data_IF_491038885628
#
_entry.id   IF_491038885628
#
_cell.length_a   1.000
_cell.length_b   1.000
_cell.length_c   1.000
_cell.angle_alpha   90.00
_cell.angle_beta   90.00
_cell.angle_gamma   90.00
#
_symmetry.space_group_name_H-M   'P 1'
#
loop_
_entity.id
_entity.type
_entity.pdbx_description
1 polymer ?
#
# COMPACT_ATOMS: atom_id res chain seq x y z
N UNK A 1 6.23 -24.94 -6.06
CA UNK A 1 4.69 -24.28 -5.23
C UNK A 1 5.09 -23.12 -4.03
N UNK A 2 3.89 -22.65 -4.25
CA UNK A 2 4.08 -21.29 -3.09
C UNK A 2 3.42 -22.29 -2.19
N UNK A 3 4.30 -21.78 -0.84
CA UNK A 3 3.94 -22.14 0.44
C UNK A 3 2.29 -21.25 0.62
N UNK A 4 1.03 -22.11 1.21
CA UNK A 4 -0.27 -21.52 1.62
C UNK A 4 -0.09 -20.43 2.95
N UNK A 5 -0.37 -19.40 2.36
CA UNK A 5 -0.79 -18.43 3.66
C UNK A 5 0.64 -17.46 3.03
N UNK A 6 1.53 -17.85 2.67
CA UNK A 6 2.78 -16.94 2.79
C UNK A 6 2.60 -15.46 2.07
N UNK A 7 2.75 -14.77 2.19
CA UNK A 7 2.07 -13.44 1.37
C UNK A 7 3.64 -12.40 0.63
N UNK A 8 4.31 -12.10 -0.28
CA UNK A 8 5.20 -11.47 -0.94
C UNK A 8 4.86 -9.98 -0.79
N UNK A 9 5.97 -9.48 -0.42
CA UNK A 9 6.03 -7.89 -0.14
C UNK A 9 6.72 -7.46 -1.36
N UNK A 10 6.23 -6.94 -2.25
CA UNK A 10 7.03 -6.23 -3.47
C UNK A 10 7.24 -5.05 -3.50
N UNK A 11 8.14 -4.70 -3.77
CA UNK A 11 8.14 -2.97 -3.84
C UNK A 11 8.82 -2.59 -5.66
N UNK A 12 7.93 -1.78 -5.86
CA UNK A 12 7.95 -0.95 -7.23
C UNK A 12 8.32 0.41 -7.37
N UNK A 13 9.00 1.17 -7.75
CA UNK A 13 9.03 2.19 -7.76
C UNK A 13 7.76 2.82 -8.58
N UNK A 14 6.94 2.38 -9.19
CA UNK A 14 6.24 3.21 -9.65
C UNK A 14 4.51 2.69 -9.91
N UNK A 15 3.72 2.84 -10.00
CA UNK A 15 2.50 1.65 -10.16
C UNK A 15 2.55 1.40 -11.59
N UNK A 16 3.16 2.02 -12.46
CA UNK A 16 3.27 1.80 -14.32
C UNK A 16 4.11 0.27 -14.28
N UNK A 17 5.20 -0.21 -12.79
CA UNK A 17 5.50 -1.76 -13.01
C UNK A 17 4.60 -2.59 -12.55
N UNK A 18 3.68 -2.11 -12.69
CA UNK A 18 2.79 -3.80 -11.96
C UNK A 18 2.58 -4.82 -12.62
N UNK A 19 2.82 -5.84 -12.29
CA UNK A 19 2.62 -7.26 -13.06
C UNK A 19 1.41 -7.89 -12.41
N UNK A 20 1.59 -9.40 -13.40
CA UNK A 20 0.65 -10.18 -12.57
C UNK A 20 1.04 -11.12 -11.70
N UNK A 21 2.01 -10.69 -11.22
CA UNK A 21 3.03 -11.38 -9.99
C UNK A 21 1.87 -10.42 -8.63
N UNK A 22 1.84 -9.28 -9.19
CA UNK A 22 1.48 -8.13 -7.70
C UNK A 22 0.10 -9.09 -7.17
N UNK A 23 -0.76 -9.88 -8.13
CA UNK A 23 -2.32 -10.12 -7.11
C UNK A 23 -1.60 -11.21 -5.97
N UNK A 24 -2.26 -10.48 -4.81
CA UNK A 24 -2.61 -11.02 -3.84
C UNK A 24 -1.12 -11.01 -2.82
N UNK A 25 -0.37 -9.54 -3.66
CA UNK A 25 0.97 -9.26 -2.23
C UNK A 25 0.19 -8.09 -1.76
N UNK A 26 1.28 -7.70 -0.61
CA UNK A 26 1.30 -6.39 -0.30
C UNK A 26 2.70 -5.56 -1.11
N UNK A 27 1.92 -4.55 -1.73
CA UNK A 27 2.82 -3.50 -2.50
C UNK A 27 3.39 -2.37 -1.57
N UNK A 28 4.45 -2.16 -2.05
CA UNK A 28 4.81 -1.00 -1.64
C UNK A 28 5.73 -0.25 -2.47
N UNK A 29 5.02 0.44 -3.13
CA UNK A 29 4.92 1.46 -4.13
C UNK A 29 5.83 3.43 -4.00
N UNK A 30 6.49 2.89 -5.05
CA UNK A 30 6.71 4.82 -4.76
C UNK A 30 5.82 5.86 -5.80
N UNK A 31 4.65 5.68 -5.32
CA UNK A 31 3.80 6.44 -6.06
C UNK A 31 3.34 7.58 -5.27
N UNK A 32 2.25 8.44 -5.82
CA UNK A 32 2.10 9.47 -4.65
C UNK A 32 0.38 8.81 -4.12
N UNK A 33 0.32 9.13 -3.35
CA UNK A 33 -0.78 8.22 -2.36
C UNK A 33 -2.37 9.07 -2.66
N UNK A 34 -2.45 8.84 -3.79
CA UNK A 34 -3.26 9.21 -4.79
C UNK A 34 -4.54 8.31 -5.46
N UNK A 35 -5.53 8.77 -5.96
CA UNK A 35 -6.61 7.59 -6.38
C UNK A 35 -6.44 6.87 -7.47
N UNK A 36 -5.09 7.85 -7.86
CA UNK A 36 -4.99 6.76 -9.85
C UNK A 36 -3.97 5.33 -9.64
N UNK A 37 -2.90 5.59 -8.93
CA UNK A 37 -1.96 4.51 -8.33
C UNK A 37 -2.79 3.36 -8.06
N UNK A 38 -3.43 4.02 -6.67
CA UNK A 38 -4.54 3.15 -5.95
C UNK A 38 -5.64 2.43 -6.73
N UNK A 39 -6.22 2.62 -7.52
CA UNK A 39 -6.85 2.35 -8.77
C UNK A 39 -6.24 0.60 -9.59
N UNK A 40 -5.20 1.40 -9.58
CA UNK A 40 -4.14 0.09 -10.63
C UNK A 40 -3.72 -0.65 -9.63
N UNK A 41 -3.47 -0.26 -8.22
CA UNK A 41 -3.43 -1.43 -7.53
C UNK A 41 -4.38 -2.60 -7.16
N UNK A 42 -5.80 -1.73 -6.61
CA UNK A 42 -6.57 -2.07 -6.56
C UNK A 42 -7.28 -3.37 -7.75
N UNK A 43 -6.96 -2.85 -9.08
CA UNK A 43 -7.16 -3.83 -10.29
C UNK A 43 -6.80 -4.88 -10.44
N UNK A 44 -4.86 -4.29 -9.82
CA UNK A 44 -4.39 -6.01 -10.12
C UNK A 44 -4.11 -6.97 -9.14
N UNK A 45 -5.35 -6.54 -8.04
CA UNK A 45 -5.56 -7.81 -7.22
C UNK A 45 -4.99 -7.70 -5.51
N UNK A 46 -4.19 -6.51 -5.29
CA UNK A 46 -2.87 -6.81 -4.22
C UNK A 46 -4.04 -6.61 -3.46
N UNK A 47 -3.13 -6.95 -2.23
CA UNK A 47 -4.32 -7.24 -0.80
C UNK A 47 -3.93 -6.11 0.05
N UNK A 48 -3.00 -5.62 -0.04
CA UNK A 48 -3.02 -4.13 0.47
C UNK A 48 -1.75 -3.37 -0.15
N UNK A 49 -1.76 -1.80 0.25
CA UNK A 49 -1.06 -0.95 -0.24
C UNK A 49 -0.04 -0.01 0.68
N UNK A 50 0.98 0.06 0.28
CA UNK A 50 1.80 1.33 1.01
C UNK A 50 2.17 2.08 -0.23
N UNK A 51 2.10 3.87 -0.06
CA UNK A 51 2.03 4.00 -0.78
C UNK A 51 2.84 5.88 -0.38
N UNK A 52 3.58 6.66 -0.99
CA UNK A 52 4.69 7.63 -0.60
C UNK A 52 3.46 9.40 -0.66
N UNK A 53 3.97 9.45 0.54
CA UNK A 53 2.71 10.66 1.33
C UNK A 53 2.70 12.01 0.56
N UNK A 54 4.03 12.08 -0.28
CA UNK A 54 4.69 13.26 -0.84
C UNK A 54 4.39 14.76 -0.16
N UNK A 55 4.81 14.86 1.22
CA UNK A 55 4.18 16.10 1.74
C UNK A 55 2.88 16.28 2.25
N UNK A 56 2.25 15.36 1.76
CA UNK A 56 0.77 15.54 1.97
C UNK A 56 -0.44 16.37 1.04
N UNK A 57 0.59 17.55 0.82
CA UNK A 57 -0.59 19.08 0.44
C UNK A 57 -1.52 19.35 1.03
N UNK A 58 -1.95 20.26 0.90
CA UNK A 58 -2.91 20.99 1.02
C UNK A 58 -4.10 20.54 1.49
N UNK A 59 -4.35 20.31 2.38
CA UNK A 59 -6.25 20.07 2.70
C UNK A 59 -6.22 18.36 2.11
N UNK A 60 -4.91 17.56 2.50
CA UNK A 60 -4.51 16.36 2.46
C UNK A 60 -4.87 15.85 1.14
N UNK A 61 -5.00 16.68 0.12
CA UNK A 61 -4.71 16.35 -1.24
C UNK A 61 -3.78 15.32 -1.30
N UNK A 62 -3.08 14.76 -1.13
CA UNK A 62 -1.82 13.53 -1.13
C UNK A 62 -2.34 12.19 -0.79
N UNK A 63 -3.28 12.27 0.03
CA UNK A 63 -3.70 10.90 0.94
C UNK A 63 -5.25 10.99 0.18
N UNK A 64 -5.46 10.93 -0.92
CA UNK A 64 -7.07 10.87 -1.33
C UNK A 64 -7.24 9.33 -1.43
N UNK A 65 -6.17 8.52 -1.78
CA UNK A 65 -5.63 6.79 -1.98
C UNK A 65 -6.41 6.41 -0.95
N UNK A 66 -6.38 6.87 0.42
CA UNK A 66 -6.37 6.07 2.08
C UNK A 66 -8.06 5.98 2.04
N UNK A 67 -8.74 6.94 2.22
CA UNK A 67 -10.14 6.90 2.29
C UNK A 67 -11.25 5.91 0.79
N UNK A 68 -10.20 5.85 -0.25
CA UNK A 68 -10.53 5.64 -1.58
C UNK A 68 -10.34 4.19 -1.22
N UNK A 69 -9.39 3.57 -0.76
CA UNK A 69 -9.12 2.12 -0.50
C UNK A 69 -10.29 1.78 0.80
N UNK A 70 -10.39 2.25 1.61
CA UNK A 70 -11.49 2.01 2.90
C UNK A 70 -12.41 1.72 2.50
N UNK A 71 -13.06 2.56 1.45
CA UNK A 71 -14.08 2.04 0.38
C UNK A 71 -14.29 0.65 -0.26
N UNK A 72 -13.40 0.35 -0.77
CA UNK A 72 -13.13 -0.16 -1.38
C UNK A 72 -12.44 -1.98 -0.49
N UNK A 73 -12.62 -1.85 0.67
CA UNK A 73 -12.10 -2.93 1.51
C UNK A 73 -11.05 -3.36 1.59
N UNK A 74 -9.70 -2.15 0.81
CA UNK A 74 -8.28 -2.21 1.12
C UNK A 74 -7.62 -2.10 2.41
N UNK A 75 -6.94 -2.58 3.15
CA UNK A 75 -6.00 -1.92 3.90
C UNK A 75 -4.76 -0.98 3.32
N UNK A 76 -4.30 0.03 3.70
CA UNK A 76 -3.42 1.06 3.40
C UNK A 76 -2.82 2.08 3.95
N UNK A 77 -1.77 2.25 3.75
CA UNK A 77 -0.93 3.53 4.42
C UNK A 77 -0.10 4.23 3.63
N UNK A 78 0.64 5.22 4.10
CA UNK A 78 1.63 5.45 3.45
C UNK A 78 2.73 6.09 4.11
N UNK A 79 3.75 6.30 3.53
CA UNK A 79 5.33 6.50 4.27
C UNK A 79 5.19 7.96 4.17
N UNK A 80 5.88 8.75 5.30
CA UNK A 80 6.41 10.19 5.49
C UNK A 80 7.39 10.44 4.18
N UNK A 81 7.40 11.79 3.37
CA UNK A 81 8.31 11.84 2.50
C UNK A 81 9.47 11.97 2.52
N UNK A 82 9.82 12.53 3.91
CA UNK A 82 10.59 12.95 4.32
C UNK A 82 11.68 11.24 4.97
N UNK A 83 11.10 10.08 4.84
CA UNK A 83 11.89 9.33 5.51
C UNK A 83 12.10 8.66 4.27
N UNK A 84 11.86 8.72 3.19
CA UNK A 84 12.16 7.24 2.08
C UNK A 84 11.60 8.47 1.00
N UNK A 85 12.80 7.94 -0.32
CA UNK A 85 12.70 8.15 -1.73
C UNK A 85 11.16 8.63 -2.37
N UNK A 86 10.98 9.59 -2.85
CA UNK A 86 9.67 8.68 -4.02
C UNK A 86 10.10 8.29 -5.08
N UNK A 87 9.19 6.95 -5.95
CA UNK A 87 9.34 6.69 -6.96
C UNK A 87 10.75 5.55 -6.62
N UNK A 88 11.09 5.46 -5.30
CA UNK A 88 11.89 3.96 -5.37
C UNK A 88 11.16 3.44 -4.05
N UNK A 89 10.68 1.81 -4.09
CA UNK A 89 10.07 1.21 -3.63
C UNK A 89 10.78 0.79 -2.76
N UNK A 90 12.06 0.36 -3.13
CA UNK A 90 12.88 -0.50 -1.81
C UNK A 90 13.59 0.83 -1.28
N UNK A 91 13.50 1.68 -1.64
CA UNK A 91 14.04 3.12 0.00
C UNK A 91 13.17 3.13 0.90
N UNK A 92 11.91 2.96 0.30
CA UNK A 92 10.48 2.94 1.16
C UNK A 92 10.46 1.90 2.08
N UNK A 93 10.87 0.77 1.73
CA UNK A 93 10.20 -0.58 2.13
C UNK A 93 11.48 -0.35 3.44
N UNK A 94 12.69 -0.02 3.18
CA UNK A 94 13.67 -0.52 4.41
C UNK A 94 14.25 0.98 4.79
N UNK A 95 13.81 2.09 4.59
CA UNK A 95 13.65 3.32 5.05
C UNK A 95 12.17 4.17 6.05
N UNK A 96 11.38 3.95 5.22
CA UNK A 96 10.40 4.63 5.25
C UNK A 96 9.43 4.41 6.28
N UNK A 97 8.52 5.45 6.82
CA UNK A 97 8.33 5.52 7.96
C UNK A 97 6.82 5.84 8.11
N UNK A 98 6.12 5.15 8.62
CA UNK A 98 4.55 5.44 8.24
C UNK A 98 4.14 6.73 8.66
N UNK A 99 3.29 7.28 8.05
CA UNK A 99 2.93 8.50 8.31
C UNK A 99 1.34 8.57 8.90
N UNK A 100 0.80 7.60 7.90
CA UNK A 100 -0.40 7.30 7.64
C UNK A 100 -1.38 6.44 7.74
N UNK A 101 -2.11 5.93 8.00
CA UNK A 101 -2.87 4.38 7.59
C UNK A 101 -4.63 4.63 7.19
N UNK A 102 -5.26 3.69 6.54
CA UNK A 102 -6.65 3.78 6.56
C UNK A 102 -7.34 2.43 8.05
N UNK A 103 -8.53 3.04 8.38
CA UNK A 103 -9.00 2.11 9.53
C UNK A 103 -8.49 0.85 9.13
N UNK A 104 -8.52 0.20 8.12
CA UNK A 104 -8.27 -1.11 7.65
C UNK A 104 -6.95 -1.80 8.04
N UNK A 105 -5.97 -1.04 7.72
CA UNK A 105 -4.84 -1.28 8.23
C UNK A 105 -4.44 -0.96 9.41
N UNK A 106 -5.32 -0.02 10.02
CA UNK A 106 -4.84 0.30 11.41
C UNK A 106 -5.58 -1.03 12.61
N UNK A 107 -6.42 -1.78 12.15
CA UNK A 107 -6.86 -2.91 12.45
C UNK A 107 -6.08 -4.06 12.84
N UNK A 108 -5.25 -3.79 11.42
CA UNK A 108 -4.09 -5.01 11.63
C UNK A 108 -3.02 -4.64 12.40
N UNK A 109 -3.00 -3.74 13.01
CA UNK A 109 -1.85 -2.86 14.06
C UNK A 109 -0.78 -2.01 13.24
N UNK A 110 -1.32 -1.79 11.86
CA UNK A 110 -0.45 -0.58 11.26
C UNK A 110 -0.67 0.74 11.80
N UNK A 111 0.47 1.88 12.29
CA UNK A 111 0.32 2.74 12.79
C UNK A 111 0.88 4.15 12.33
N UNK A 112 0.85 5.10 12.38
CA UNK A 112 2.09 5.83 11.95
C UNK A 112 3.01 6.02 12.83
N UNK A 113 4.60 6.33 12.57
CA UNK A 113 5.71 5.92 13.68
C UNK A 113 5.91 4.65 13.02
N UNK A 114 6.16 3.82 12.55
CA UNK A 114 6.14 2.23 12.23
C UNK A 114 6.66 2.49 10.99
N UNK A 115 8.37 1.71 11.11
CA UNK A 115 8.79 1.17 9.52
C UNK A 115 7.92 0.89 8.60
N UNK A 116 7.99 1.32 7.58
CA UNK A 116 7.41 0.45 6.35
C UNK A 116 7.58 -1.12 6.60
N UNK A 117 8.45 -1.36 6.31
CA UNK A 117 8.80 -2.55 6.60
C UNK A 117 8.05 -3.61 7.55
N UNK A 118 8.17 -3.22 8.99
CA UNK A 118 6.89 -3.64 10.01
C UNK A 118 5.20 -3.76 9.54
N UNK A 119 5.51 -2.74 9.02
CA UNK A 119 3.70 -2.51 8.49
C UNK A 119 3.28 -3.12 7.30
N UNK A 120 3.90 -3.03 6.36
CA UNK A 120 4.28 -4.32 5.29
C UNK A 120 4.13 -6.16 5.89
N UNK A 121 4.68 -6.12 6.70
CA UNK A 121 4.34 -7.51 7.63
C UNK A 121 3.27 -7.49 8.05
N UNK A 122 2.62 -6.44 8.63
CA UNK A 122 1.37 -6.52 9.37
C UNK A 122 0.35 -6.70 8.28
N UNK A 123 0.77 -6.28 7.46
CA UNK A 123 -0.47 -6.19 6.43
C UNK A 123 -0.55 -7.68 5.07
N UNK A 124 0.41 -8.23 5.73
CA UNK A 124 0.58 -9.73 5.25
C UNK A 124 -0.58 -10.34 5.77
N UNK A 125 -1.40 -10.36 6.85
CA UNK A 125 -2.28 -10.63 7.61
C UNK A 125 -3.74 -10.50 6.87
N UNK A 126 -4.05 -9.35 6.12
CA UNK A 126 -5.18 -9.00 5.82
C UNK A 126 -6.16 -10.46 5.01
N UNK A 127 -7.09 -9.84 4.65
CA UNK A 127 -7.57 -11.44 4.17
C UNK A 127 -7.75 -10.62 2.27
N UNK A 128 -7.31 -11.69 1.93
CA UNK A 128 -7.40 -11.20 0.15
C UNK A 128 -8.43 -10.56 -0.27
N UNK A 129 -8.17 -9.34 -1.35
CA UNK A 129 -9.02 -8.20 -1.32
C UNK A 129 -9.74 -8.79 -2.59
N UNK A 130 -11.15 -9.10 -2.06
CA UNK A 130 -12.38 -9.15 -3.30
C UNK A 130 -13.62 -8.08 -3.65
N UNK A 131 -12.56 -6.97 -3.58
CA UNK A 131 -14.05 -5.63 -3.86
C UNK A 131 -13.34 -5.69 -5.97
N UNK A 132 -12.91 -6.52 -6.23
CA UNK A 132 -12.71 -6.57 -7.51
C UNK A 132 -14.13 -6.87 -8.75
N UNK A 133 -14.25 -6.27 -9.22
CA UNK A 133 -15.61 -6.10 -9.93
C UNK A 133 -16.03 -7.41 -11.00
N UNK A 134 -15.09 -8.42 -11.49
CA UNK A 134 -15.52 -9.74 -11.46
C UNK A 134 -15.20 -11.13 -10.38
N UNK A 135 -15.35 -10.38 -9.32
CA UNK A 135 -14.88 -11.13 -8.49
C UNK A 135 -16.26 -11.83 -8.16
N UNK A 136 -17.12 -11.48 -8.57
CA UNK A 136 -18.56 -12.02 -8.65
C UNK A 136 -18.59 -13.41 -9.82
#
# INVERSE_FOLDING_TARGET
MAIPGKVQIIPLDSATQLGPDAAGSVLVIGSQATAGPALWAAKAGVRALILHDTGVGKDGAGLTALPFLQELGMPSACIDSKSARISDGKDMLVRGIISHCNELAYGLGTAAGQSCQEAAELMCQATPFEGQPDAS
#
